data_IF_485707139925
#
_entry.id   IF_485707139925
#
_cell.length_a   1.000
_cell.length_b   1.000
_cell.length_c   1.000
_cell.angle_alpha   90.00
_cell.angle_beta   90.00
_cell.angle_gamma   90.00
#
_symmetry.space_group_name_H-M   'P 1'
#
loop_
_entity.id
_entity.type
_entity.pdbx_description
1 polymer ?
#
# COMPACT_ATOMS: atom_id res chain seq x y z
N UNK A 1 -5.76 -5.40 10.39
CA UNK A 1 -5.57 -6.04 9.45
C UNK A 1 -3.89 -5.45 8.45
N UNK A 2 -3.05 -6.48 7.83
CA UNK A 2 -2.30 -5.76 6.82
C UNK A 2 -2.16 -6.26 5.66
N UNK A 3 -1.46 -5.57 5.09
CA UNK A 3 -1.08 -6.34 3.34
C UNK A 3 -0.73 -7.32 3.52
N UNK A 4 -1.36 -8.69 2.54
CA UNK A 4 -0.62 -9.86 2.28
C UNK A 4 0.67 -9.51 1.64
N UNK A 5 1.53 -10.47 2.28
CA UNK A 5 2.67 -10.51 2.09
C UNK A 5 3.11 -10.97 0.26
N UNK A 6 2.14 -11.26 -0.18
CA UNK A 6 2.26 -11.33 -1.88
C UNK A 6 2.42 -10.14 -2.28
N UNK A 7 1.87 -9.27 -1.99
CA UNK A 7 1.70 -7.56 -2.54
C UNK A 7 2.93 -7.09 -3.26
N UNK A 8 4.43 -7.45 -2.30
CA UNK A 8 5.12 -7.09 -2.87
C UNK A 8 6.01 -7.82 -4.22
N UNK A 9 4.97 -9.17 -4.50
CA UNK A 9 5.16 -10.20 -5.69
C UNK A 9 4.62 -9.25 -7.06
N UNK A 10 3.68 -7.98 -6.19
CA UNK A 10 3.13 -7.83 -7.47
C UNK A 10 3.95 -6.67 -8.78
N UNK A 11 4.66 -7.11 -9.28
CA UNK A 11 6.26 -6.38 -9.76
C UNK A 11 5.66 -5.40 -11.72
N UNK A 12 4.08 -5.98 -11.56
CA UNK A 12 3.60 -5.42 -13.10
C UNK A 12 2.44 -4.33 -12.65
N UNK A 13 2.39 -4.33 -11.33
CA UNK A 13 1.07 -3.45 -10.96
C UNK A 13 1.38 -1.84 -11.38
N UNK A 14 0.37 -1.29 -11.94
CA UNK A 14 0.92 -0.38 -12.26
C UNK A 14 0.37 1.01 -10.76
N UNK A 15 -1.02 0.74 -10.51
CA UNK A 15 -1.76 1.57 -9.68
C UNK A 15 -2.59 0.82 -8.31
N UNK A 16 -2.38 0.97 -7.25
CA UNK A 16 -2.94 0.45 -5.80
C UNK A 16 -3.89 1.56 -5.24
N UNK A 17 -4.82 1.57 -4.92
CA UNK A 17 -6.02 2.64 -4.48
C UNK A 17 -6.16 2.00 -2.97
N UNK A 18 -6.46 2.56 -1.76
CA UNK A 18 -6.77 2.17 -0.78
C UNK A 18 -7.71 3.14 0.06
N UNK A 19 -9.17 2.78 0.11
CA UNK A 19 -10.41 3.56 -0.01
C UNK A 19 -11.22 2.64 1.42
N UNK A 20 -11.28 3.86 2.23
CA UNK A 20 -12.36 3.13 4.00
C UNK A 20 -12.08 2.37 4.74
N UNK A 21 -10.59 2.72 4.72
CA UNK A 21 -9.85 1.64 5.52
C UNK A 21 -8.45 1.83 6.15
N UNK A 22 -9.04 2.29 7.07
CA UNK A 22 -8.53 3.82 8.63
C UNK A 22 -7.39 2.85 8.91
N UNK A 23 -7.46 1.58 9.01
CA UNK A 23 -6.21 0.64 9.69
C UNK A 23 -4.74 0.36 8.62
N UNK A 24 -5.57 0.14 7.16
CA UNK A 24 -4.52 0.38 6.44
C UNK A 24 -3.47 1.49 5.59
N UNK A 25 -4.43 2.75 6.39
CA UNK A 25 -4.00 4.05 5.66
C UNK A 25 -2.87 4.47 6.04
N UNK A 26 -2.96 4.15 7.94
CA UNK A 26 -2.32 4.18 8.72
C UNK A 26 -0.94 3.27 8.12
N UNK A 27 -0.74 2.05 7.82
CA UNK A 27 0.16 1.18 7.91
C UNK A 27 0.90 1.31 6.83
N UNK A 28 0.12 1.70 5.47
CA UNK A 28 0.59 2.40 4.02
C UNK A 28 1.39 3.56 3.97
N UNK A 29 0.94 4.43 4.70
CA UNK A 29 1.49 5.70 4.86
C UNK A 29 2.99 6.34 4.24
N UNK A 30 3.16 6.47 3.31
CA UNK A 30 4.17 6.79 2.59
C UNK A 30 5.54 7.41 3.60
N UNK A 31 6.20 6.35 3.07
CA UNK A 31 7.99 6.62 4.13
C UNK A 31 7.93 5.90 5.41
N UNK A 32 6.70 6.05 6.34
CA UNK A 32 6.78 5.75 7.79
C UNK A 32 5.75 4.42 8.17
N UNK A 33 4.85 4.00 7.26
CA UNK A 33 3.88 2.92 7.25
C UNK A 33 4.98 1.58 7.16
N UNK A 34 4.41 1.14 7.93
CA UNK A 34 4.73 -0.34 8.18
C UNK A 34 4.55 -1.39 6.61
N UNK A 35 3.55 -0.94 6.15
CA UNK A 35 3.58 -1.97 4.51
C UNK A 35 4.11 -1.38 3.94
N UNK A 36 4.46 0.30 4.02
CA UNK A 36 4.99 1.10 2.65
C UNK A 36 6.16 0.28 1.93
N UNK A 37 7.11 -0.25 2.43
CA UNK A 37 7.84 -0.88 1.89
C UNK A 37 7.51 -2.36 0.66
N UNK A 38 6.07 -2.39 0.99
CA UNK A 38 5.55 -4.04 0.19
C UNK A 38 4.91 -3.26 -0.90
N UNK A 39 4.83 -1.94 -1.01
CA UNK A 39 3.79 -0.80 -1.99
C UNK A 39 4.64 -0.13 -2.99
N UNK A 40 6.09 0.29 -1.99
CA UNK A 40 7.03 1.61 -2.44
C UNK A 40 7.33 1.22 -4.13
N UNK A 41 6.92 0.02 -4.53
CA UNK A 41 7.29 -0.34 -6.19
C UNK A 41 6.19 0.04 -7.13
N UNK A 42 5.45 0.44 -6.67
CA UNK A 42 4.02 0.75 -7.25
C UNK A 42 3.92 1.88 -7.86
N UNK A 43 4.19 2.81 -8.89
CA UNK A 43 4.08 3.81 -9.76
C UNK A 43 3.09 5.08 -9.24
N UNK A 44 1.73 4.25 -8.82
CA UNK A 44 0.33 4.64 -8.72
C UNK A 44 -0.05 4.59 -7.24
N UNK A 45 -0.06 5.51 -6.52
CA UNK A 45 -0.50 4.87 -4.89
C UNK A 45 -1.06 6.27 -4.63
N UNK A 46 -2.70 5.76 -4.21
CA UNK A 46 -3.62 6.75 -3.71
C UNK A 46 -4.62 5.68 -2.33
N UNK A 47 -4.59 6.94 -1.23
CA UNK A 47 -4.88 6.25 -0.01
C UNK A 47 -5.57 7.44 0.12
N UNK A 48 -6.68 6.99 0.21
CA UNK A 48 -8.29 7.72 0.28
C UNK A 48 -8.76 7.70 1.61
N UNK A 49 -9.26 8.21 2.41
CA UNK A 49 -10.24 8.26 4.00
C UNK A 49 -10.97 7.79 3.42
#
# INVERSE_FOLDING_TARGET
MSLPQGVHNLTTLQALRIYGCPHLQRRCKKVRGEDWPNIAHIPFIEILN
#
